data_IF_803960972635
#
_entry.id   IF_803960972635
#
_cell.length_a   1.000
_cell.length_b   1.000
_cell.length_c   1.000
_cell.angle_alpha   90.00
_cell.angle_beta   90.00
_cell.angle_gamma   90.00
#
_symmetry.space_group_name_H-M   'P 1'
#
loop_
_entity.id
_entity.type
_entity.pdbx_description
1 polymer ?
#
# COMPACT_ATOMS: atom_id res chain seq x y z
N UNK A 1 19.82 30.68 -101.17
CA UNK A 1 19.71 32.09 -100.07
C UNK A 1 18.48 32.01 -99.36
N UNK A 2 17.64 31.95 -100.20
CA UNK A 2 15.97 32.18 -99.24
C UNK A 2 15.61 31.25 -98.24
N UNK A 3 15.93 29.91 -98.67
CA UNK A 3 15.79 28.69 -98.26
C UNK A 3 16.24 28.43 -96.87
N UNK A 4 17.99 28.85 -96.88
CA UNK A 4 18.76 28.87 -95.87
C UNK A 4 18.51 30.30 -94.86
N UNK A 5 18.29 30.98 -95.05
CA UNK A 5 17.83 32.30 -94.17
C UNK A 5 16.65 31.81 -93.07
N UNK A 6 16.10 31.30 -93.81
CA UNK A 6 14.23 30.82 -93.20
C UNK A 6 14.37 29.97 -92.01
N UNK A 7 15.77 28.81 -92.44
CA UNK A 7 16.25 27.60 -91.29
C UNK A 7 17.05 28.37 -90.17
N UNK A 8 17.89 29.63 -90.06
CA UNK A 8 18.38 30.65 -89.72
C UNK A 8 17.32 31.10 -88.59
N UNK A 9 16.72 31.89 -89.11
CA UNK A 9 15.50 32.14 -88.78
C UNK A 9 14.45 31.29 -87.86
N UNK A 10 13.90 30.45 -88.35
CA UNK A 10 13.53 29.17 -87.11
C UNK A 10 14.36 28.99 -85.89
N UNK A 11 15.12 28.68 -86.56
CA UNK A 11 16.29 28.23 -85.68
C UNK A 11 16.32 29.57 -84.31
N UNK A 12 17.23 30.48 -84.27
CA UNK A 12 17.31 31.23 -83.92
C UNK A 12 15.79 31.80 -82.70
N UNK A 13 14.51 31.55 -83.44
CA UNK A 13 13.34 31.85 -83.01
C UNK A 13 13.39 30.52 -81.84
N UNK A 14 13.81 29.26 -82.28
CA UNK A 14 13.58 27.76 -81.36
C UNK A 14 14.84 27.95 -79.90
N UNK A 15 15.72 28.78 -80.23
CA UNK A 15 16.94 29.39 -79.16
C UNK A 15 16.28 30.52 -78.35
N UNK A 16 15.72 31.34 -78.60
CA UNK A 16 15.04 32.34 -78.32
C UNK A 16 14.15 31.41 -77.34
N UNK A 17 12.99 31.17 -77.57
CA UNK A 17 12.35 30.32 -77.00
C UNK A 17 12.49 29.44 -75.81
N UNK A 18 14.15 28.39 -76.09
CA UNK A 18 14.40 27.86 -75.07
C UNK A 18 15.20 28.51 -74.13
N UNK A 19 15.82 29.57 -73.84
CA UNK A 19 16.35 30.55 -73.32
C UNK A 19 15.28 31.60 -72.25
N UNK A 20 13.96 31.69 -73.04
CA UNK A 20 13.19 32.02 -71.71
C UNK A 20 12.06 30.98 -71.07
N UNK A 21 12.33 29.79 -71.49
CA UNK A 21 12.08 28.29 -71.13
C UNK A 21 12.98 28.51 -69.98
N UNK A 22 14.48 28.33 -70.11
CA UNK A 22 15.32 28.11 -69.48
C UNK A 22 15.32 29.21 -68.04
N UNK A 23 15.18 30.45 -68.17
CA UNK A 23 15.26 31.39 -67.50
C UNK A 23 13.78 31.17 -66.09
N UNK A 24 12.87 31.09 -67.03
CA UNK A 24 11.56 30.49 -66.05
C UNK A 24 11.81 29.28 -64.84
N UNK A 25 12.24 28.17 -65.65
CA UNK A 25 12.89 27.02 -64.99
C UNK A 25 13.75 27.18 -63.65
N UNK A 26 14.86 28.50 -63.88
CA UNK A 26 15.97 29.16 -63.11
C UNK A 26 14.86 29.91 -62.17
N UNK A 27 14.05 31.16 -62.57
CA UNK A 27 13.29 30.99 -61.11
C UNK A 27 12.65 30.77 -60.28
N UNK A 28 12.12 29.77 -61.34
CA UNK A 28 11.42 28.61 -60.09
C UNK A 28 12.42 27.64 -59.19
N UNK A 29 13.19 27.04 -59.73
CA UNK A 29 13.94 26.76 -59.13
C UNK A 29 14.84 27.44 -57.73
N UNK A 30 15.19 28.54 -58.16
CA UNK A 30 15.25 29.64 -57.20
C UNK A 30 14.39 29.82 -56.16
N UNK A 31 13.15 29.76 -56.27
CA UNK A 31 11.97 30.11 -55.23
C UNK A 31 12.27 28.76 -54.29
N UNK A 32 12.02 27.49 -55.24
CA UNK A 32 11.87 26.15 -54.76
C UNK A 32 12.91 25.84 -53.23
N UNK A 33 14.24 26.39 -53.95
CA UNK A 33 15.40 26.18 -53.42
C UNK A 33 15.77 26.90 -52.21
N UNK A 34 14.77 28.42 -52.07
CA UNK A 34 14.37 29.40 -50.86
C UNK A 34 13.80 28.91 -49.96
N UNK A 35 12.55 28.28 -50.56
CA UNK A 35 11.19 27.33 -49.41
C UNK A 35 11.74 26.32 -48.65
N UNK A 36 12.91 25.66 -49.29
CA UNK A 36 13.50 24.39 -48.65
C UNK A 36 14.33 24.99 -47.66
N UNK A 37 15.41 25.58 -48.36
CA UNK A 37 15.93 26.02 -46.98
C UNK A 37 15.39 26.56 -45.67
N UNK A 38 14.36 27.24 -46.04
CA UNK A 38 13.04 27.65 -44.60
C UNK A 38 12.73 26.60 -44.14
N UNK A 39 12.57 25.40 -44.75
CA UNK A 39 11.59 24.32 -44.55
C UNK A 39 13.10 23.64 -43.62
N UNK A 40 14.59 23.86 -43.91
CA UNK A 40 15.20 23.02 -43.40
C UNK A 40 15.82 23.60 -41.99
N UNK A 41 15.88 24.97 -42.06
CA UNK A 41 15.63 26.11 -40.65
C UNK A 41 14.89 25.50 -39.50
N UNK A 42 13.19 24.80 -39.98
CA UNK A 42 12.58 24.84 -39.10
C UNK A 42 12.64 23.48 -38.94
N UNK A 43 12.72 22.55 -39.49
CA UNK A 43 13.45 20.78 -39.16
C UNK A 43 14.70 21.17 -38.25
N UNK A 44 15.39 21.82 -38.60
CA UNK A 44 16.61 22.26 -37.51
C UNK A 44 16.13 22.25 -36.26
N UNK A 45 15.42 23.53 -35.76
CA UNK A 45 14.72 24.06 -34.68
C UNK A 45 14.17 23.05 -34.00
N UNK A 46 13.16 22.64 -34.68
CA UNK A 46 12.55 21.16 -33.71
C UNK A 46 12.91 20.37 -33.52
N UNK A 47 14.28 19.58 -34.23
CA UNK A 47 15.05 18.57 -33.50
C UNK A 47 15.66 19.39 -32.62
N UNK A 48 16.46 20.15 -32.65
CA UNK A 48 16.60 20.80 -31.75
C UNK A 48 15.76 20.98 -29.79
N UNK A 49 14.78 21.39 -30.54
CA UNK A 49 13.42 20.78 -29.35
C UNK A 49 13.40 19.54 -29.15
N UNK A 50 13.57 18.91 -29.62
CA UNK A 50 13.02 17.07 -29.96
C UNK A 50 14.46 16.73 -28.82
N UNK A 51 15.46 17.69 -29.34
CA UNK A 51 16.90 16.76 -28.13
C UNK A 51 16.91 17.27 -26.93
N UNK A 52 16.23 18.75 -26.56
CA UNK A 52 16.15 19.15 -25.10
C UNK A 52 15.26 18.42 -24.38
N UNK A 53 13.84 17.95 -25.21
CA UNK A 53 12.65 17.10 -24.78
C UNK A 53 13.52 15.83 -24.41
N UNK A 54 13.88 15.43 -25.32
CA UNK A 54 14.88 13.87 -24.87
C UNK A 54 15.30 13.79 -23.85
N UNK A 55 16.48 14.85 -23.55
CA UNK A 55 17.39 14.93 -22.17
C UNK A 55 16.40 15.28 -21.02
N UNK A 56 15.34 15.41 -21.06
CA UNK A 56 14.28 15.91 -19.82
C UNK A 56 13.72 14.74 -19.66
N UNK A 57 13.06 14.18 -20.51
CA UNK A 57 12.73 12.66 -20.31
C UNK A 57 13.49 11.46 -19.84
N UNK A 58 14.69 11.79 -20.12
CA UNK A 58 15.79 11.11 -19.55
C UNK A 58 15.97 11.39 -18.10
N UNK A 59 16.48 12.25 -17.75
CA UNK A 59 16.06 12.58 -16.14
C UNK A 59 14.99 12.46 -15.57
N UNK A 60 13.55 12.88 -16.09
CA UNK A 60 12.71 12.48 -15.41
C UNK A 60 12.73 10.80 -14.88
N UNK A 61 12.94 10.12 -16.07
CA UNK A 61 13.09 8.58 -15.89
C UNK A 61 14.20 7.83 -15.28
N UNK A 62 15.09 8.88 -15.00
CA UNK A 62 15.73 8.18 -13.83
C UNK A 62 15.16 8.94 -12.23
N UNK A 63 14.53 10.16 -12.32
CA UNK A 63 13.83 10.27 -10.86
C UNK A 63 12.92 9.42 -10.69
N UNK A 64 12.00 9.01 -11.18
CA UNK A 64 10.93 7.68 -11.58
C UNK A 64 11.33 7.05 -10.77
N UNK A 65 12.49 6.30 -11.60
CA UNK A 65 13.28 4.73 -11.11
C UNK A 65 13.79 4.84 -9.77
N UNK A 66 14.13 6.14 -9.54
CA UNK A 66 15.09 6.12 -7.72
C UNK A 66 13.56 6.13 -7.34
N UNK A 67 12.20 7.05 -7.40
CA UNK A 67 11.13 6.97 -6.58
C UNK A 67 10.70 5.37 -6.29
N UNK A 68 10.62 4.68 -7.56
CA UNK A 68 10.29 3.31 -7.34
C UNK A 68 11.00 2.22 -6.47
N UNK A 69 12.50 2.78 -6.57
CA UNK A 69 13.00 1.97 -5.58
C UNK A 69 12.65 2.12 -4.13
N UNK A 70 12.89 3.63 -3.68
CA UNK A 70 12.67 3.79 -2.74
C UNK A 70 10.50 3.57 -1.88
N UNK A 71 10.25 3.26 -3.11
CA UNK A 71 8.90 2.88 -2.60
C UNK A 71 8.54 1.84 -2.71
N UNK A 72 9.77 0.84 -2.98
CA UNK A 72 9.75 -0.53 -3.20
C UNK A 72 9.84 -0.81 -1.74
N UNK A 73 11.25 -0.11 -1.11
CA UNK A 73 11.99 -0.56 -0.12
C UNK A 73 10.66 -0.34 0.92
N UNK A 74 9.64 0.76 1.00
CA UNK A 74 8.87 1.29 2.02
C UNK A 74 8.01 0.09 2.29
N UNK A 75 7.88 -0.16 0.78
CA UNK A 75 7.20 -1.91 0.94
C UNK A 75 7.30 -3.05 1.42
N UNK A 76 8.91 -3.14 1.58
CA UNK A 76 9.17 -4.26 1.75
C UNK A 76 9.48 -4.10 3.47
N UNK A 77 9.95 -2.99 4.29
CA UNK A 77 9.76 -2.77 5.33
C UNK A 77 8.32 -2.58 5.80
N UNK A 78 7.29 -2.38 5.45
CA UNK A 78 5.69 -2.76 5.95
C UNK A 78 5.40 -3.82 6.15
N UNK A 79 5.59 -4.76 4.73
CA UNK A 79 5.82 -6.41 5.12
C UNK A 79 6.42 -6.87 6.44
N UNK A 80 7.23 -6.59 6.61
CA UNK A 80 8.30 -7.07 7.62
C UNK A 80 7.65 -6.58 8.87
N UNK A 81 7.24 -5.00 9.33
CA UNK A 81 6.34 -4.63 10.33
C UNK A 81 5.25 -5.43 10.30
N UNK A 82 4.58 -5.64 9.25
CA UNK A 82 3.26 -6.88 9.01
C UNK A 82 3.34 -8.12 9.75
N UNK A 83 4.68 -8.72 9.38
CA UNK A 83 5.20 -9.94 10.13
C UNK A 83 5.52 -10.35 11.04
N UNK A 84 5.85 -9.25 11.64
CA UNK A 84 6.50 -8.89 13.15
C UNK A 84 4.73 -9.01 13.99
N UNK A 85 4.02 -7.90 13.63
CA UNK A 85 2.48 -7.45 13.86
C UNK A 85 1.72 -8.82 14.42
N UNK A 86 1.79 -9.73 12.94
CA UNK A 86 1.31 -11.22 12.80
C UNK A 86 1.72 -12.01 14.13
N UNK A 87 3.41 -11.82 14.40
CA UNK A 87 4.04 -12.93 15.35
C UNK A 87 3.64 -12.42 16.69
N UNK A 88 3.29 -11.17 16.88
CA UNK A 88 3.27 -10.51 18.25
C UNK A 88 1.45 -10.71 18.64
N UNK A 89 0.88 -10.50 17.70
CA UNK A 89 -1.11 -11.14 18.09
C UNK A 89 -0.73 -12.57 18.38
N UNK A 90 -0.07 -13.95 17.66
CA UNK A 90 -0.16 -15.24 17.91
C UNK A 90 0.84 -15.36 19.48
N UNK A 91 1.28 -14.82 19.92
CA UNK A 91 1.94 -14.46 21.44
C UNK A 91 0.77 -14.06 22.04
N UNK A 92 0.17 -13.00 21.87
CA UNK A 92 -1.33 -12.73 22.86
C UNK A 92 -1.83 -13.53 22.79
N UNK A 93 -2.50 -13.93 21.44
CA UNK A 93 -3.22 -15.24 21.69
C UNK A 93 -2.75 -16.77 22.56
N UNK A 94 -1.74 -16.90 22.42
CA UNK A 94 -1.18 -17.56 23.20
C UNK A 94 -1.33 -17.22 24.79
N UNK A 95 -0.54 -16.43 25.39
CA UNK A 95 -1.26 -15.72 26.50
C UNK A 95 -2.37 -15.58 27.42
N UNK A 96 -3.67 -15.33 26.61
CA UNK A 96 -4.26 -15.35 26.42
C UNK A 96 -5.56 -16.28 26.74
N UNK A 97 -4.79 -17.85 26.01
CA UNK A 97 -5.10 -19.02 26.50
C UNK A 97 -4.60 -19.35 27.88
N UNK A 98 -3.81 -19.07 27.68
CA UNK A 98 -3.07 -19.68 29.29
C UNK A 98 -3.67 -18.85 30.40
N UNK A 99 -3.70 -17.83 30.47
CA UNK A 99 -5.14 -16.72 31.09
C UNK A 99 -6.30 -17.67 31.45
N UNK A 100 -6.98 -17.83 30.25
CA UNK A 100 -8.05 -18.92 30.60
C UNK A 100 -8.04 -19.95 31.13
N UNK A 101 -6.69 -20.52 30.84
CA UNK A 101 -6.50 -22.11 31.67
C UNK A 101 -6.36 -21.62 33.40
N UNK A 102 -6.05 -20.62 33.72
CA UNK A 102 -5.67 -19.66 35.17
C UNK A 102 -6.84 -19.46 35.78
N UNK A 103 -7.63 -19.02 34.81
CA UNK A 103 -9.47 -18.27 35.12
C UNK A 103 -9.96 -19.73 35.74
N UNK A 104 -9.95 -20.76 34.94
CA UNK A 104 -10.93 -21.53 34.97
C UNK A 104 -10.35 -22.57 36.32
N UNK A 105 -9.14 -22.85 37.08
CA UNK A 105 -8.57 -22.93 38.17
C UNK A 105 -9.28 -21.99 39.57
N UNK A 106 -8.92 -20.99 39.18
CA UNK A 106 -9.70 -19.65 39.87
C UNK A 106 -11.05 -20.49 40.43
N UNK A 107 -11.76 -20.62 39.12
CA UNK A 107 -13.43 -20.84 39.59
C UNK A 107 -13.40 -21.93 40.42
N UNK A 108 -12.45 -23.77 39.44
CA UNK A 108 -12.69 -24.62 40.39
C UNK A 108 -12.29 -24.40 41.75
N UNK A 109 -10.97 -23.25 42.40
CA UNK A 109 -10.93 -23.00 43.67
C UNK A 109 -11.80 -22.21 44.45
N UNK A 110 -12.81 -21.38 43.70
CA UNK A 110 -13.70 -20.92 44.55
C UNK A 110 -15.18 -21.94 44.54
N UNK A 111 -15.27 -22.36 43.70
CA UNK A 111 -16.31 -23.64 44.26
C UNK A 111 -15.61 -24.96 45.57
N UNK A 112 -14.68 -25.29 45.27
CA UNK A 112 -13.89 -26.04 46.56
C UNK A 112 -13.95 -25.07 48.00
N UNK A 113 -13.54 -23.88 47.96
CA UNK A 113 -13.79 -23.16 48.90
C UNK A 113 -15.29 -22.76 49.74
N UNK A 114 -16.38 -22.60 48.64
CA UNK A 114 -17.68 -22.82 48.86
C UNK A 114 -17.95 -23.96 49.05
N UNK A 115 -17.69 -24.76 49.23
CA UNK A 115 -17.97 -26.10 49.18
C UNK A 115 -17.69 -26.56 50.63
N UNK A 116 -16.32 -26.10 51.22
CA UNK A 116 -15.23 -26.20 52.49
C UNK A 116 -16.31 -25.32 53.50
N UNK A 117 -16.65 -23.58 52.89
CA UNK A 117 -17.41 -22.90 53.97
C UNK A 117 -19.17 -23.70 53.78
N UNK A 118 -19.81 -24.24 53.52
CA UNK A 118 -20.82 -24.41 53.75
C UNK A 118 -20.36 -25.97 54.41
N UNK A 119 -19.30 -27.01 54.54
CA UNK A 119 -19.15 -27.43 55.73
C UNK A 119 -18.91 -27.45 56.65
N UNK A 120 -17.98 -26.08 56.99
CA UNK A 120 -18.00 -25.79 57.88
C UNK A 120 -19.32 -24.97 58.81
N UNK A 121 -20.14 -24.13 57.60
CA UNK A 121 -21.42 -23.98 58.27
C UNK A 121 -22.21 -24.92 59.01
N UNK A 122 -22.41 -26.19 58.51
CA UNK A 122 -23.02 -27.23 58.60
C UNK A 122 -22.64 -27.79 60.13
N UNK A 123 -21.19 -27.81 60.35
CA UNK A 123 -20.41 -28.53 61.78
C UNK A 123 -20.30 -27.33 62.78
N UNK A 124 -20.51 -26.08 62.29
CA UNK A 124 -21.07 -24.91 63.32
C UNK A 124 -22.19 -25.09 63.65
N UNK A 125 -23.15 -25.56 62.86
CA UNK A 125 -24.61 -25.53 63.41
C UNK A 125 -25.02 -26.70 63.99
N UNK A 126 -24.43 -27.95 64.26
CA UNK A 126 -24.06 -29.32 64.80
C UNK A 126 -23.59 -28.73 66.35
N UNK A 127 -22.57 -27.76 66.17
CA UNK A 127 -21.87 -27.73 67.35
C UNK A 127 -23.08 -26.66 68.39
N UNK A 128 -23.63 -26.12 67.78
CA UNK A 128 -25.23 -25.56 68.54
C UNK A 128 -24.55 -23.90 69.14
N UNK A 129 -24.74 -23.79 70.52
CA UNK A 129 -24.20 -22.26 71.04
C UNK A 129 -23.33 -22.08 70.89
N UNK A 130 -22.17 -22.96 70.48
CA UNK A 130 -20.77 -22.88 70.73
C UNK A 130 -20.24 -22.88 69.47
N UNK A 131 -21.12 -23.30 68.25
CA UNK A 131 -20.60 -22.88 66.93
C UNK A 131 -20.98 -21.34 66.16
N UNK A 132 -22.25 -20.72 66.73
CA UNK A 132 -22.33 -19.71 66.42
C UNK A 132 -21.51 -18.57 65.67
N UNK A 133 -20.26 -18.30 66.42
CA UNK A 133 -19.17 -17.53 65.62
C UNK A 133 -18.55 -18.03 64.61
N UNK A 134 -18.43 -19.21 64.79
CA UNK A 134 -17.61 -20.11 63.35
C UNK A 134 -18.86 -20.12 62.43
N UNK A 135 -19.98 -20.29 62.54
CA UNK A 135 -21.09 -19.94 61.28
C UNK A 135 -21.35 -19.13 60.61
N UNK A 136 -21.20 -17.69 61.30
CA UNK A 136 -20.66 -16.10 60.61
C UNK A 136 -19.65 -16.12 59.38
N UNK A 137 -17.79 -16.86 60.35
CA UNK A 137 -16.87 -16.91 59.52
C UNK A 137 -17.57 -17.55 58.09
N UNK A 138 -18.04 -18.67 58.25
CA UNK A 138 -18.29 -19.90 57.23
C UNK A 138 -19.17 -19.23 56.19
N UNK A 139 -20.32 -18.53 56.67
CA UNK A 139 -20.88 -17.65 55.50
C UNK A 139 -20.17 -16.49 54.82
N UNK A 140 -19.37 -15.85 55.90
CA UNK A 140 -18.59 -14.58 55.21
C UNK A 140 -17.83 -15.62 53.91
N UNK A 141 -16.76 -16.33 54.11
CA UNK A 141 -15.85 -17.34 53.34
C UNK A 141 -16.96 -17.78 52.11
N UNK A 142 -18.29 -18.39 52.37
CA UNK A 142 -19.17 -18.99 51.22
C UNK A 142 -19.32 -17.71 50.14
N UNK A 143 -20.06 -16.57 50.60
CA UNK A 143 -20.53 -15.58 50.28
C UNK A 143 -19.21 -14.74 49.63
N UNK A 144 -17.63 -14.71 50.05
CA UNK A 144 -16.23 -14.29 49.13
C UNK A 144 -15.67 -15.36 48.19
N UNK A 145 -16.35 -16.96 48.36
CA UNK A 145 -16.09 -17.84 47.27
C UNK A 145 -17.40 -17.29 46.14
N UNK A 146 -18.83 -17.30 46.36
CA UNK A 146 -19.33 -16.60 45.21
C UNK A 146 -19.28 -15.72 44.46
N UNK A 147 -18.46 -14.47 45.34
CA UNK A 147 -18.07 -13.44 44.73
C UNK A 147 -17.03 -13.73 43.75
N UNK A 148 -15.83 -14.35 44.31
CA UNK A 148 -14.76 -15.01 43.12
C UNK A 148 -14.94 -15.61 42.69
N UNK A 149 -15.98 -16.67 42.20
CA UNK A 149 -16.59 -17.50 41.37
C UNK A 149 -17.34 -16.63 40.24
N UNK A 150 -17.96 -16.00 40.59
CA UNK A 150 -18.47 -14.80 39.41
C UNK A 150 -17.26 -14.02 38.85
N UNK A 151 -16.50 -13.32 39.60
CA UNK A 151 -15.41 -12.50 39.10
C UNK A 151 -14.84 -13.15 38.41
N UNK A 152 -14.34 -14.63 38.64
CA UNK A 152 -13.53 -15.45 37.44
C UNK A 152 -14.28 -15.90 36.30
N UNK A 153 -15.67 -16.12 36.29
CA UNK A 153 -16.56 -15.67 34.72
C UNK A 153 -16.81 -15.14 34.07
N UNK A 154 -17.06 -14.08 34.35
CA UNK A 154 -16.63 -12.36 33.85
C UNK A 154 -15.17 -12.44 33.12
N UNK A 155 -14.04 -12.94 34.11
CA UNK A 155 -13.13 -12.52 33.32
C UNK A 155 -12.68 -13.16 32.16
N UNK A 156 -13.10 -14.38 32.17
CA UNK A 156 -13.12 -15.58 31.58
C UNK A 156 -13.66 -15.09 30.15
N UNK A 157 -14.93 -14.52 29.88
CA UNK A 157 -16.31 -14.64 28.76
C UNK A 157 -14.65 -13.10 28.47
N UNK A 158 -14.29 -11.83 28.77
CA UNK A 158 -13.59 -10.71 28.82
C UNK A 158 -12.09 -11.36 28.20
N UNK A 159 -11.70 -12.74 28.54
CA UNK A 159 -10.62 -13.13 27.43
C UNK A 159 -10.72 -13.83 26.35
N UNK A 160 -11.72 -14.82 26.43
CA UNK A 160 -12.60 -15.47 25.59
C UNK A 160 -12.99 -14.25 24.10
N UNK A 161 -13.61 -13.05 24.60
CA UNK A 161 -14.05 -12.11 23.47
C UNK A 161 -12.84 -12.09 23.22
N UNK A 162 -11.91 -11.23 23.98
CA UNK A 162 -10.21 -10.63 23.27
C UNK A 162 -9.92 -11.32 22.42
N UNK A 163 -9.72 -12.97 22.85
CA UNK A 163 -9.10 -13.62 22.01
C UNK A 163 -9.81 -14.20 20.19
N UNK A 164 -10.97 -13.56 20.41
CA UNK A 164 -12.17 -14.07 18.97
C UNK A 164 -11.68 -12.67 18.51
N UNK A 165 -11.43 -11.65 18.46
CA UNK A 165 -11.38 -10.20 18.45
C UNK A 165 -9.57 -10.47 17.76
N UNK A 166 -9.07 -11.16 18.45
CA UNK A 166 -7.47 -11.44 17.58
C UNK A 166 -7.51 -11.80 16.18
N UNK A 167 -8.14 -13.27 16.47
CA UNK A 167 -8.83 -13.66 15.15
C UNK A 167 -9.44 -13.69 14.27
N UNK A 168 -9.83 -12.61 13.97
CA UNK A 168 -10.77 -11.94 12.61
C UNK A 168 -9.43 -10.68 11.89
#
# INVERSE_FOLDING_TARGET
>A
LRRVLGQIRDMTDRVAAGAVHLSSASETLAQVTTEQAASVEESSSSLTEISSQTDLNAERSGEARKLTEETTGVASDGDRQMAEMVASMTEINTAAEEIAKIIKVIDDIAFQTNLLALNAAVEAARAGRHGKGFAVVAEEVRSLAGRSAKAARETGELIEGSVSKVAE
#
